data_IF_356718660239
#
_entry.id   IF_356718660239
#
_cell.length_a   1.000
_cell.length_b   1.000
_cell.length_c   1.000
_cell.angle_alpha   90.00
_cell.angle_beta   90.00
_cell.angle_gamma   90.00
#
_symmetry.space_group_name_H-M   'P 1'
#
loop_
_entity.id
_entity.type
_entity.pdbx_description
1 polymer ?
#
# COMPACT_ATOMS: atom_id res chain seq x y z
N UNK A 1 5.23 4.84 1.93
CA UNK A 1 3.83 5.31 0.90
C UNK A 1 2.92 3.98 1.44
N UNK A 2 1.82 3.78 1.39
CA UNK A 2 0.97 2.88 1.97
C UNK A 2 -0.19 3.19 0.60
N UNK A 3 -0.74 1.82 0.77
CA UNK A 3 -1.59 1.74 -0.35
C UNK A 3 -2.62 0.72 0.01
N UNK A 4 -3.89 1.08 0.40
CA UNK A 4 -4.87 0.84 0.36
C UNK A 4 -5.83 -0.44 0.29
N UNK A 5 -6.16 -1.56 0.28
CA UNK A 5 -6.56 -2.74 -0.38
C UNK A 5 -8.55 -2.44 -0.22
N UNK A 6 -8.81 -2.39 0.70
CA UNK A 6 -9.92 -1.63 2.27
C UNK A 6 -11.26 -1.86 0.82
N UNK A 7 -11.29 -0.99 -0.36
CA UNK A 7 -11.88 -0.09 -1.40
C UNK A 7 -11.97 -1.91 -2.73
N UNK A 8 -11.01 -2.55 -2.20
CA UNK A 8 -10.67 -3.41 -3.90
C UNK A 8 -12.35 -4.52 -3.76
N UNK A 9 -12.81 -4.59 -5.06
CA UNK A 9 -14.31 -5.76 -4.28
C UNK A 9 -13.87 -6.54 -6.40
N UNK A 10 -14.71 -7.14 -6.57
CA UNK A 10 -14.72 -7.91 -7.58
C UNK A 10 -15.35 -7.04 -8.65
N UNK A 11 -15.87 -5.78 -8.56
CA UNK A 11 -16.91 -4.73 -8.83
C UNK A 11 -16.02 -3.70 -8.91
N UNK A 12 -15.07 -3.44 -8.12
CA UNK A 12 -14.10 -2.51 -8.00
C UNK A 12 -12.79 -3.31 -7.97
N UNK A 13 -12.19 -3.41 -9.28
CA UNK A 13 -11.16 -4.14 -9.36
C UNK A 13 -9.75 -3.04 -9.05
N UNK A 14 -8.71 -3.88 -8.37
CA UNK A 14 -7.32 -3.15 -8.48
C UNK A 14 -6.81 -2.77 -9.10
N UNK A 15 -6.17 -1.38 -9.84
CA UNK A 15 -5.65 -1.02 -10.86
C UNK A 15 -4.54 -0.46 -11.09
N UNK A 16 -3.80 -0.53 -10.17
CA UNK A 16 -2.30 -0.14 -9.42
C UNK A 16 -1.33 -1.72 -9.13
N UNK A 17 -0.95 -2.26 -9.45
CA UNK A 17 -0.73 -3.49 -9.01
C UNK A 17 1.06 -3.06 -8.58
N UNK A 18 1.23 -4.53 -7.69
CA UNK A 18 2.33 -3.82 -6.77
C UNK A 18 3.96 -3.27 -6.88
N UNK A 19 4.18 -3.53 -8.63
CA UNK A 19 5.30 -3.28 -9.18
C UNK A 19 5.28 -1.79 -9.36
N UNK A 20 4.06 -1.04 -9.98
CA UNK A 20 3.56 -0.10 -9.83
C UNK A 20 3.90 1.19 -8.95
N UNK A 21 3.53 -0.14 -7.65
CA UNK A 21 2.78 1.13 -6.61
C UNK A 21 4.64 1.15 -5.97
N UNK A 22 5.59 0.26 -6.10
CA UNK A 22 6.91 0.12 -5.64
C UNK A 22 7.90 1.46 -6.45
N UNK A 23 7.44 1.41 -7.85
CA UNK A 23 8.06 2.29 -8.54
C UNK A 23 7.70 4.11 -7.94
N UNK A 24 6.40 4.02 -7.63
CA UNK A 24 5.83 5.41 -7.10
C UNK A 24 6.60 5.66 -5.99
N UNK A 25 6.64 4.83 -5.19
CA UNK A 25 7.19 5.18 -3.87
C UNK A 25 8.84 5.41 -4.29
N UNK A 26 9.23 4.55 -4.94
CA UNK A 26 11.33 4.99 -5.47
C UNK A 26 11.13 6.83 -5.72
N UNK A 27 10.27 7.16 -6.41
CA UNK A 27 10.31 8.59 -6.82
C UNK A 27 9.39 9.49 -6.25
N UNK A 28 8.86 9.16 -5.13
CA UNK A 28 8.82 10.28 -3.97
C UNK A 28 9.89 10.36 -3.19
N UNK A 29 9.94 11.51 -2.87
CA UNK A 29 11.38 12.23 -1.69
C UNK A 29 10.62 11.74 -0.89
N UNK A 30 11.91 11.41 0.15
CA UNK A 30 11.54 10.64 1.65
C UNK A 30 10.30 9.93 1.76
N UNK A 31 10.14 8.91 0.57
CA UNK A 31 9.39 7.73 1.29
C UNK A 31 10.58 6.43 0.95
N UNK A 32 10.44 5.53 1.92
CA UNK A 32 12.03 4.95 2.21
C UNK A 32 11.11 3.46 2.02
N UNK A 33 9.85 3.51 1.52
CA UNK A 33 9.18 1.97 1.82
C UNK A 33 7.76 2.00 0.96
N UNK A 34 7.28 0.59 0.51
CA UNK A 34 5.79 0.67 -0.18
C UNK A 34 5.60 -0.30 0.71
N UNK A 35 4.18 0.09 1.20
CA UNK A 35 3.30 -1.07 2.15
C UNK A 35 1.61 -1.21 1.84
N UNK A 36 1.36 -2.29 0.97
CA UNK A 36 -0.08 -2.56 1.33
C UNK A 36 -0.50 -3.26 2.36
N UNK A 37 -2.17 -2.14 2.59
CA UNK A 37 -2.65 -2.64 3.94
C UNK A 37 -4.26 -2.87 3.22
N UNK A 38 -4.72 -3.07 4.49
CA UNK A 38 -6.13 -3.70 4.39
C UNK A 38 -6.41 -3.94 6.15
N UNK A 39 -7.33 -2.57 6.62
CA UNK A 39 -8.07 -1.95 7.94
C UNK A 39 -8.71 -3.07 7.87
N UNK A 40 -9.52 -3.48 7.03
CA UNK A 40 -10.86 -4.36 7.51
C UNK A 40 -10.00 -5.96 8.07
N UNK A 41 -8.40 -6.74 8.11
CA UNK A 41 -8.32 -7.69 8.72
C UNK A 41 -7.01 -7.53 8.90
N UNK A 42 -5.95 -6.18 9.15
CA UNK A 42 -5.25 -5.94 10.29
C UNK A 42 -4.12 -5.90 8.99
N UNK A 43 -4.03 -6.01 7.91
CA UNK A 43 -2.89 -6.61 7.25
C UNK A 43 -1.82 -5.14 7.25
N UNK A 44 -0.84 -5.21 7.42
CA UNK A 44 0.78 -4.44 7.79
C UNK A 44 0.32 -3.64 8.55
N UNK A 45 -0.59 -2.94 9.05
CA UNK A 45 -1.18 -1.87 9.59
C UNK A 45 0.07 -1.74 10.65
N UNK A 46 0.13 -2.51 11.65
CA UNK A 46 1.40 -2.56 12.63
C UNK A 46 2.61 -2.05 12.04
N UNK A 47 2.62 -1.99 10.91
CA UNK A 47 4.36 -2.41 10.50
C UNK A 47 4.06 -1.27 9.80
N UNK A 48 3.47 -0.42 9.44
CA UNK A 48 3.65 0.84 9.06
C UNK A 48 3.88 1.71 9.83
N UNK A 49 3.06 1.50 11.05
CA UNK A 49 3.53 2.55 12.29
C UNK A 49 4.45 2.06 12.90
N UNK A 50 5.50 1.15 12.90
CA UNK A 50 6.95 0.59 13.64
C UNK A 50 8.16 1.03 12.54
N UNK A 51 7.42 0.80 11.48
CA UNK A 51 8.64 0.90 10.45
C UNK A 51 8.92 2.07 10.19
N UNK A 52 7.94 3.42 10.54
CA UNK A 52 7.88 4.73 10.13
C UNK A 52 8.81 5.56 11.34
#
# INVERSE_FOLDING_TARGET
MVATQDAVTESNPRVINEHEGRQMAKNLPKCSAYYETCSTYGLNVDRVFKDG
#
